data_IF_328696641506
#
_entry.id   IF_328696641506
#
_cell.length_a   1.000
_cell.length_b   1.000
_cell.length_c   1.000
_cell.angle_alpha   90.00
_cell.angle_beta   90.00
_cell.angle_gamma   90.00
#
_symmetry.space_group_name_H-M   'P 1'
#
loop_
_entity.id
_entity.type
_entity.pdbx_description
1 polymer ?
#
# COMPACT_ATOMS: atom_id res chain seq x y z
N UNK A 1 -16.71 2.00 13.18
CA UNK A 1 -15.54 1.43 13.30
C UNK A 1 -14.78 0.95 12.39
N UNK A 2 -15.25 -0.39 12.42
CA UNK A 2 -15.02 -1.47 10.87
C UNK A 2 -15.23 -0.91 9.58
N UNK A 3 -15.75 -0.02 9.18
CA UNK A 3 -16.18 0.02 7.66
C UNK A 3 -14.70 1.57 7.22
N UNK A 4 -14.83 2.34 8.22
CA UNK A 4 -13.80 3.29 8.12
C UNK A 4 -12.20 2.92 8.34
N UNK A 5 -11.96 1.89 9.08
CA UNK A 5 -10.67 1.24 8.89
C UNK A 5 -10.35 0.40 7.92
N UNK A 6 -11.59 -0.55 7.24
CA UNK A 6 -11.70 -0.83 5.48
C UNK A 6 -11.59 0.12 4.90
N UNK A 7 -11.97 0.92 4.75
CA UNK A 7 -11.70 2.25 3.81
C UNK A 7 -10.26 2.90 4.54
N UNK A 8 -10.08 3.37 5.01
CA UNK A 8 -8.39 3.21 5.20
C UNK A 8 -7.26 2.74 4.68
N UNK A 9 -7.76 1.04 4.99
CA UNK A 9 -6.64 0.34 4.68
C UNK A 9 -6.88 0.13 2.86
N UNK A 10 -7.78 0.17 2.24
CA UNK A 10 -8.09 0.60 0.87
C UNK A 10 -7.29 1.42 0.31
N UNK A 11 -7.55 2.51 1.08
CA UNK A 11 -6.53 4.10 0.19
C UNK A 11 -5.30 3.57 0.19
N UNK A 12 -4.58 3.07 1.76
CA UNK A 12 -3.61 2.73 2.21
C UNK A 12 -3.01 2.08 0.92
N UNK A 13 -3.14 0.84 0.73
CA UNK A 13 -2.95 -0.22 -0.71
C UNK A 13 -3.36 0.68 -1.84
N UNK A 14 -4.35 1.48 -2.13
CA UNK A 14 -4.23 2.43 -3.41
C UNK A 14 -2.94 3.06 -3.24
N UNK A 15 -2.67 3.88 -2.57
CA UNK A 15 -1.08 5.10 -2.33
C UNK A 15 -0.42 3.86 -2.74
N UNK A 16 0.19 2.92 -2.13
CA UNK A 16 1.36 1.70 -1.94
C UNK A 16 1.34 1.74 -3.83
N UNK A 17 0.01 0.79 -4.14
CA UNK A 17 0.15 0.59 -5.81
C UNK A 17 0.71 1.57 -6.65
N UNK A 18 0.09 3.23 -6.30
CA UNK A 18 0.28 4.16 -7.00
C UNK A 18 1.78 4.12 -6.99
N UNK A 19 2.48 4.27 -5.49
CA UNK A 19 3.69 4.51 -5.63
C UNK A 19 4.42 3.88 -6.38
N UNK A 20 4.37 2.80 -5.67
CA UNK A 20 5.21 1.52 -6.66
C UNK A 20 4.79 1.08 -8.45
N UNK A 21 3.77 1.52 -9.15
CA UNK A 21 3.78 1.76 -10.18
C UNK A 21 4.75 2.82 -10.82
N UNK A 22 4.34 4.19 -10.07
CA UNK A 22 5.61 5.45 -9.88
C UNK A 22 6.67 5.46 -10.14
N UNK A 23 7.55 4.21 -9.24
CA UNK A 23 8.14 3.99 -8.98
C UNK A 23 9.30 3.20 -10.57
N UNK A 24 8.27 2.05 -10.77
CA UNK A 24 8.71 1.37 -11.77
C UNK A 24 8.44 1.98 -13.14
N UNK A 25 8.12 3.07 -13.50
CA UNK A 25 7.62 4.00 -14.69
C UNK A 25 8.85 5.05 -14.92
N UNK A 26 9.28 5.10 -13.69
CA UNK A 26 10.75 5.88 -13.54
C UNK A 26 11.47 5.25 -14.08
N UNK A 27 11.75 3.97 -13.62
CA UNK A 27 12.73 2.93 -13.66
C UNK A 27 12.73 2.69 -14.83
N UNK A 28 11.28 2.45 -16.19
CA UNK A 28 11.36 2.08 -17.54
C UNK A 28 11.93 3.50 -18.35
N UNK A 29 11.33 4.34 -17.97
CA UNK A 29 11.83 5.68 -18.44
C UNK A 29 13.27 5.77 -18.74
N UNK A 30 13.68 5.94 -17.06
CA UNK A 30 15.42 5.78 -17.40
C UNK A 30 15.95 5.39 -18.18
N UNK A 31 15.88 3.47 -18.05
CA UNK A 31 16.42 2.80 -19.44
C UNK A 31 15.89 3.44 -20.69
N UNK A 32 14.99 3.49 -20.73
CA UNK A 32 14.70 3.96 -22.38
C UNK A 32 15.42 5.60 -22.50
N UNK A 33 15.58 6.34 -21.64
CA UNK A 33 16.58 7.49 -21.70
C UNK A 33 17.87 7.28 -22.30
N UNK A 34 18.46 5.97 -21.46
CA UNK A 34 19.98 5.66 -21.78
C UNK A 34 19.79 4.36 -23.31
N UNK A 35 18.39 4.16 -23.96
CA UNK A 35 18.74 3.39 -24.94
C UNK A 35 18.59 4.51 -26.19
N UNK A 36 17.86 5.08 -25.68
CA UNK A 36 17.77 6.78 -26.56
C UNK A 36 19.08 7.70 -27.08
N UNK A 37 19.79 7.71 -25.76
CA UNK A 37 21.22 8.32 -25.72
C UNK A 37 22.23 7.31 -26.85
N UNK A 38 22.07 6.41 -26.53
CA UNK A 38 22.64 5.17 -27.35
C UNK A 38 22.48 5.30 -28.79
N UNK A 39 21.21 5.57 -29.25
CA UNK A 39 20.93 5.45 -30.45
C UNK A 39 20.62 7.07 -31.29
N UNK A 40 21.12 7.90 -30.12
CA UNK A 40 21.31 9.00 -30.49
C UNK A 40 23.17 9.09 -31.36
N UNK A 41 23.71 8.21 -30.18
CA UNK A 41 25.01 8.09 -30.71
C UNK A 41 25.45 7.67 -31.45
N UNK A 42 24.92 6.40 -31.85
CA UNK A 42 24.89 5.35 -33.36
C UNK A 42 24.50 6.00 -34.61
N UNK A 43 23.80 7.22 -34.26
CA UNK A 43 22.88 7.97 -35.39
C UNK A 43 23.55 9.01 -36.10
N UNK A 44 24.83 9.64 -34.67
CA UNK A 44 25.47 10.46 -35.00
C UNK A 44 26.63 9.61 -36.13
N UNK A 45 27.29 8.53 -35.37
CA UNK A 45 28.19 7.29 -35.90
C UNK A 45 27.85 7.28 -37.25
N UNK A 46 26.74 7.05 -37.67
CA UNK A 46 26.16 6.61 -39.33
C UNK A 46 27.32 7.18 -40.21
N UNK A 47 27.08 8.52 -40.29
CA UNK A 47 27.97 8.89 -41.46
C UNK A 47 29.34 8.14 -41.49
N UNK A 48 30.10 7.82 -40.59
CA UNK A 48 31.86 7.44 -40.73
C UNK A 48 31.40 5.55 -40.84
N UNK A 49 30.13 4.82 -41.10
CA UNK A 49 30.74 3.77 -41.68
C UNK A 49 30.38 3.68 -43.05
N UNK A 50 30.58 5.00 -43.84
CA UNK A 50 30.79 5.01 -45.37
C UNK A 50 32.06 4.41 -45.47
N UNK A 51 31.69 3.50 -46.45
CA UNK A 51 33.15 2.80 -47.67
C UNK A 51 33.39 4.41 -49.24
N UNK A 52 32.08 5.20 -49.35
CA UNK A 52 31.97 5.65 -50.50
C UNK A 52 31.70 6.85 -50.45
N UNK A 53 32.01 8.04 -50.74
CA UNK A 53 31.95 9.63 -50.59
C UNK A 53 30.43 9.70 -50.98
N UNK A 54 29.50 9.23 -52.32
CA UNK A 54 28.16 9.66 -52.38
C UNK A 54 27.15 8.55 -51.43
N UNK A 55 27.62 7.75 -50.83
CA UNK A 55 26.84 7.07 -49.41
C UNK A 55 27.10 7.40 -48.75
N UNK A 56 28.20 8.38 -48.19
CA UNK A 56 28.62 9.42 -46.92
C UNK A 56 27.49 10.45 -46.92
N UNK A 57 27.23 10.91 -48.03
CA UNK A 57 26.20 12.39 -48.33
C UNK A 57 24.62 11.77 -47.69
N UNK A 58 24.36 10.30 -48.26
CA UNK A 58 22.93 10.00 -48.26
C UNK A 58 22.53 9.11 -46.60
N UNK A 59 23.77 9.18 -46.24
CA UNK A 59 24.11 8.43 -45.04
C UNK A 59 23.97 9.75 -43.58
N UNK A 60 24.43 11.07 -44.30
CA UNK A 60 24.48 12.51 -43.40
C UNK A 60 23.12 12.67 -43.53
N UNK A 61 22.29 12.81 -44.33
CA UNK A 61 20.94 13.12 -44.70
C UNK A 61 19.91 12.32 -43.92
N UNK A 62 20.56 11.35 -43.79
CA UNK A 62 19.48 10.02 -43.16
C UNK A 62 19.77 10.59 -41.62
N UNK A 63 21.39 10.21 -41.32
CA UNK A 63 21.58 11.16 -39.87
C UNK A 63 21.20 12.12 -39.22
N UNK A 64 21.38 13.60 -39.91
CA UNK A 64 20.45 14.39 -39.14
C UNK A 64 18.81 14.19 -39.17
N UNK A 65 18.10 13.22 -39.82
CA UNK A 65 16.88 13.00 -39.97
C UNK A 65 16.25 12.31 -38.31
N UNK A 66 17.14 11.41 -38.48
CA UNK A 66 17.57 10.22 -37.23
C UNK A 66 17.51 11.18 -35.91
N UNK A 67 18.57 11.95 -35.88
CA UNK A 67 18.60 12.58 -34.72
C UNK A 67 18.14 13.66 -34.27
N UNK A 68 17.08 14.25 -35.09
CA UNK A 68 16.06 15.30 -35.40
C UNK A 68 14.54 14.51 -34.46
N UNK A 69 14.46 13.34 -35.17
CA UNK A 69 13.71 12.47 -34.32
C UNK A 69 13.80 12.43 -32.82
N UNK A 70 14.92 11.51 -32.63
CA UNK A 70 15.64 10.92 -31.48
C UNK A 70 15.53 11.86 -30.53
N UNK A 71 16.06 13.11 -30.91
CA UNK A 71 16.17 14.43 -29.92
C UNK A 71 14.87 14.97 -29.44
N UNK A 72 13.51 14.78 -30.36
CA UNK A 72 12.41 15.37 -30.33
C UNK A 72 11.91 14.19 -29.02
N UNK A 73 12.04 13.11 -29.50
CA UNK A 73 11.40 11.97 -28.34
C UNK A 73 12.01 11.92 -26.80
N UNK A 74 13.54 12.50 -26.94
CA UNK A 74 14.11 12.55 -26.22
C UNK A 74 13.91 13.53 -24.80
N UNK A 75 13.69 14.86 -25.45
CA UNK A 75 13.22 16.12 -25.11
C UNK A 75 11.91 15.52 -24.46
N UNK A 76 10.45 14.98 -25.56
CA UNK A 76 9.35 14.32 -24.96
C UNK A 76 9.20 13.75 -23.73
N UNK A 77 10.60 12.78 -23.47
CA UNK A 77 10.50 11.33 -22.70
C UNK A 77 11.38 12.51 -20.94
N UNK A 78 12.08 12.94 -21.29
CA UNK A 78 12.76 14.08 -20.44
C UNK A 78 11.33 14.80 -19.48
N UNK A 79 10.63 15.52 -20.45
CA UNK A 79 9.49 16.46 -19.72
C UNK A 79 8.53 15.58 -18.64
N UNK A 80 8.67 14.14 -19.37
CA UNK A 80 7.53 12.95 -18.72
C UNK A 80 8.30 12.57 -17.78
N UNK A 81 9.40 11.79 -17.59
CA UNK A 81 10.29 11.57 -16.77
C UNK A 81 10.27 12.94 -15.62
N UNK A 82 10.93 14.04 -15.65
CA UNK A 82 10.81 14.76 -14.50
C UNK A 82 9.35 15.20 -13.76
N UNK A 83 8.18 14.52 -14.71
CA UNK A 83 6.91 15.05 -13.71
C UNK A 83 6.65 13.83 -13.41
N UNK A 84 6.73 12.55 -13.23
CA UNK A 84 7.16 11.40 -13.09
C UNK A 84 7.63 11.36 -11.28
N UNK A 85 9.36 11.77 -11.97
CA UNK A 85 9.67 11.80 -10.42
C UNK A 85 8.95 12.62 -9.32
N UNK A 86 8.76 14.38 -9.75
CA UNK A 86 7.80 15.24 -9.05
C UNK A 86 6.79 14.33 -8.18
N UNK A 87 6.01 13.72 -8.60
CA UNK A 87 5.17 12.92 -8.39
C UNK A 87 5.29 12.23 -7.59
N UNK A 88 6.18 10.95 -7.99
CA UNK A 88 7.04 10.25 -6.96
C UNK A 88 7.36 10.88 -5.68
N UNK A 89 7.96 12.07 -5.39
CA UNK A 89 8.64 12.76 -4.31
C UNK A 89 7.63 13.06 -3.41
N UNK A 90 6.63 13.82 -3.86
CA UNK A 90 5.35 13.60 -3.44
C UNK A 90 5.09 12.80 -2.68
N UNK A 91 4.48 11.29 -3.42
CA UNK A 91 3.81 10.21 -2.95
C UNK A 91 4.84 9.91 -1.28
N UNK A 92 6.58 9.74 -1.85
CA UNK A 92 7.04 9.59 -0.77
C UNK A 92 7.04 10.63 0.38
N UNK A 93 7.09 11.60 0.13
CA UNK A 93 6.79 12.52 1.41
C UNK A 93 5.44 12.80 2.37
N UNK A 94 4.10 12.40 1.51
CA UNK A 94 2.73 11.92 2.28
C UNK A 94 3.48 10.69 3.06
N UNK A 95 3.59 9.57 2.49
CA UNK A 95 3.58 8.77 3.22
C UNK A 95 4.84 8.44 4.50
N UNK A 96 5.93 9.30 4.38
CA UNK A 96 6.46 9.53 5.95
C UNK A 96 5.53 10.96 6.71
N UNK A 97 4.68 11.65 6.18
CA UNK A 97 4.04 12.27 6.76
C UNK A 97 3.05 10.84 7.51
N UNK A 98 2.43 10.12 6.76
CA UNK A 98 1.88 9.47 7.27
C UNK A 98 1.82 8.48 8.41
N UNK A 99 3.32 8.22 8.15
CA UNK A 99 4.36 7.37 9.09
C UNK A 99 4.40 8.03 10.65
N UNK A 100 4.92 9.34 10.27
CA UNK A 100 4.59 10.47 11.40
C UNK A 100 3.65 11.05 12.41
N UNK A 101 2.58 10.93 12.24
CA UNK A 101 1.27 11.03 12.61
C UNK A 101 0.94 9.61 13.05
N UNK A 102 1.22 8.38 12.22
CA UNK A 102 0.74 7.48 12.83
C UNK A 102 1.52 7.11 14.55
N UNK A 103 3.07 7.74 14.32
CA UNK A 103 4.04 7.47 15.48
C UNK A 103 3.79 8.36 16.66
N UNK A 104 2.71 9.66 16.36
CA UNK A 104 2.45 10.68 16.79
C UNK A 104 1.36 10.39 18.25
N UNK A 105 0.44 9.64 16.94
CA UNK A 105 -0.94 8.73 17.47
C UNK A 105 -0.93 8.08 18.69
N UNK A 106 0.36 6.86 18.12
CA UNK A 106 0.33 5.84 19.38
C UNK A 106 1.16 6.30 20.71
N UNK A 107 1.82 7.39 20.33
CA UNK A 107 2.61 7.79 21.49
C UNK A 107 1.68 8.86 22.80
N UNK A 108 0.78 9.20 21.69
CA UNK A 108 -0.59 9.64 22.71
C UNK A 108 -1.61 8.88 23.11
N UNK A 109 -1.60 7.70 22.61
CA UNK A 109 -2.32 6.29 22.76
C UNK A 109 -1.80 5.78 24.22
N UNK A 110 0.02 5.71 23.75
CA UNK A 110 0.57 5.27 25.33
C UNK A 110 0.21 6.30 26.27
N UNK A 111 0.43 7.19 26.02
CA UNK A 111 0.49 8.48 27.33
C UNK A 111 -0.85 8.40 28.01
N UNK A 112 -1.87 8.29 27.08
CA UNK A 112 -3.31 8.65 27.68
C UNK A 112 -3.66 6.86 28.56
N UNK A 113 -2.88 6.15 27.84
CA UNK A 113 -3.28 4.60 28.58
C UNK A 113 -2.25 4.15 29.47
N UNK A 114 -1.11 5.06 30.05
CA UNK A 114 -0.39 4.92 31.26
C UNK A 114 -1.32 6.02 32.29
N UNK A 115 -1.71 7.39 32.11
CA UNK A 115 -2.42 7.93 32.59
C UNK A 115 -3.18 7.35 33.57
N UNK A 116 -4.65 6.73 32.80
CA UNK A 116 -5.25 5.91 33.01
C UNK A 116 -5.05 4.64 34.04
N UNK A 117 -3.71 3.80 33.43
CA UNK A 117 -3.83 2.78 34.61
C UNK A 117 -3.06 3.34 35.73
N UNK A 118 -2.15 4.39 35.55
CA UNK A 118 -1.72 4.56 37.38
C UNK A 118 -3.24 5.41 38.14
N UNK A 119 -4.06 5.94 37.30
CA UNK A 119 -4.98 6.11 38.58
C UNK A 119 -6.12 4.73 38.73
N UNK A 120 -6.06 3.79 37.72
CA UNK A 120 -6.58 2.66 38.21
C UNK A 120 -5.84 2.02 38.99
N UNK A 121 -4.41 1.87 39.48
CA UNK A 121 -3.87 1.23 40.05
C UNK A 121 -4.09 2.05 41.36
N UNK A 122 -4.22 3.57 41.75
CA UNK A 122 -4.26 4.83 42.92
C UNK A 122 -5.60 4.03 43.19
N UNK A 123 -6.34 3.79 42.50
CA UNK A 123 -7.87 3.56 42.78
C UNK A 123 -8.03 2.21 43.83
N UNK A 124 -7.32 0.93 43.02
CA UNK A 124 -7.10 0.20 44.04
C UNK A 124 -6.32 0.33 45.30
N UNK A 125 -5.00 0.73 45.36
CA UNK A 125 -4.23 0.82 46.17
C UNK A 125 -5.40 2.00 47.47
N UNK A 126 -6.10 3.50 47.19
CA UNK A 126 -6.88 3.85 47.88
C UNK A 126 -8.03 3.09 48.36
N UNK A 127 -8.75 1.73 47.60
CA UNK A 127 -9.76 0.92 48.59
C UNK A 127 -9.59 -0.08 49.24
N UNK A 128 -8.42 -0.26 49.24
CA UNK A 128 -6.97 -1.33 49.70
C UNK A 128 -7.06 -0.62 51.53
N UNK A 129 -6.61 0.08 51.55
CA UNK A 129 -5.95 0.89 52.55
C UNK A 129 -7.60 1.36 52.95
N UNK A 130 -8.64 2.13 52.34
CA UNK A 130 -10.36 2.36 52.64
C UNK A 130 -10.47 1.06 54.11
N UNK A 131 -10.07 -0.20 53.22
CA UNK A 131 -10.71 -1.27 53.93
C UNK A 131 -9.94 -1.81 55.19
N UNK A 132 -8.90 -1.46 55.27
CA UNK A 132 -7.77 -1.73 56.21
C UNK A 132 -7.80 -0.18 57.25
N UNK A 133 -8.83 0.67 57.13
CA UNK A 133 -8.65 2.08 58.19
C UNK A 133 -10.14 1.05 58.57
N UNK A 134 -11.14 1.00 57.85
CA UNK A 134 -12.49 0.73 58.26
C UNK A 134 -12.37 -0.72 59.49
N UNK A 135 -10.94 -1.52 59.12
CA UNK A 135 -11.45 -2.86 59.66
C UNK A 135 -10.26 -2.61 61.08
N UNK A 136 -9.47 -0.72 61.31
CA UNK A 136 -8.79 -0.56 62.16
C UNK A 136 -10.04 0.42 62.98
N UNK A 137 -10.64 1.05 62.45
CA UNK A 137 -11.36 1.99 63.31
C UNK A 137 -12.67 0.67 63.71
N UNK A 138 -13.09 -0.03 63.15
CA UNK A 138 -13.97 -1.27 63.81
C UNK A 138 -13.85 -2.12 65.12
N UNK A 139 -12.08 -2.23 65.00
CA UNK A 139 -11.35 -2.53 66.08
C UNK A 139 -11.01 -1.37 67.23
N UNK A 140 -10.82 -0.29 66.86
CA UNK A 140 -10.92 0.53 67.76
C UNK A 140 -12.02 0.85 68.71
N UNK A 141 -13.56 0.71 67.93
CA UNK A 141 -14.63 0.79 68.42
C UNK A 141 -14.60 -0.47 68.89
N UNK A 142 -14.66 -1.53 68.99
CA UNK A 142 -14.99 -2.70 70.04
C UNK A 142 -14.17 -2.58 71.13
N UNK A 143 -12.76 -2.06 71.31
CA UNK A 143 -12.16 -1.86 72.33
C UNK A 143 -12.29 -0.82 73.46
N UNK A 144 -13.03 0.15 72.59
CA UNK A 144 -13.51 1.11 73.16
C UNK A 144 -15.43 0.22 73.91
N UNK A 145 -16.27 -0.01 73.72
CA UNK A 145 -17.22 -0.65 73.66
C UNK A 145 -16.46 -2.05 75.03
N UNK A 146 -15.29 -2.68 75.25
CA UNK A 146 -15.35 -2.89 76.24
C UNK A 146 -14.62 -2.76 77.55
N UNK A 147 -13.96 -1.47 77.22
CA UNK A 147 -13.56 -0.36 78.01
C UNK A 147 -14.60 0.16 78.76
N UNK A 148 -15.69 -0.05 78.15
CA UNK A 148 -16.88 0.74 78.63
C UNK A 148 -17.88 -0.54 79.19
N UNK A 149 -17.56 -1.86 79.11
CA UNK A 149 -18.21 -2.70 79.36
C UNK A 149 -18.02 -3.56 80.76
N UNK A 150 -16.82 -2.62 81.18
CA UNK A 150 -16.57 -4.21 82.22
C UNK A 150 -17.06 -3.75 83.97
N UNK A 151 -18.15 -2.27 83.70
CA UNK A 151 -19.16 -2.65 85.32
C UNK A 151 -20.20 -2.45 84.94
N UNK A 152 -20.99 -3.67 84.31
CA UNK A 152 -22.18 -4.38 84.69
C UNK A 152 -21.85 -5.87 84.36
N UNK A 153 -22.26 -6.41 85.75
CA UNK A 153 -22.77 -7.86 85.91
C UNK A 153 -21.27 -8.97 86.23
N UNK A 154 -21.15 -9.50 87.08
CA UNK A 154 -21.47 -10.05 88.01
C UNK A 154 -20.92 -10.51 89.18
N UNK A 155 -21.19 -10.29 90.70
CA UNK A 155 -21.05 -10.46 91.56
C UNK A 155 -22.22 -11.21 92.05
N UNK A 156 -22.46 -12.49 92.30
CA UNK A 156 -23.15 -13.56 93.29
C UNK A 156 -23.32 -15.08 92.59
N UNK A 157 -22.71 -15.64 93.31
CA UNK A 157 -22.85 -17.36 93.74
C UNK A 157 -22.62 -18.33 92.57
N UNK A 158 -21.69 -18.91 92.98
CA UNK A 158 -21.58 -20.73 93.73
C UNK A 158 -20.23 -21.03 94.13
N UNK A 159 -20.37 -21.52 95.42
CA UNK A 159 -18.85 -22.27 96.02
C UNK A 159 -18.80 -23.07 95.58
N UNK A 160 -17.72 -24.16 95.41
CA UNK A 160 -17.04 -25.14 95.86
C UNK A 160 -15.73 -25.62 95.42
N UNK A 161 -15.16 -25.76 96.27
CA UNK A 161 -13.75 -26.45 96.91
C UNK A 161 -12.22 -26.11 95.92
N UNK A 162 -11.19 -25.98 96.21
CA UNK A 162 -9.82 -26.40 95.94
C UNK A 162 -8.97 -25.45 95.68
N UNK A 163 -8.07 -25.65 96.90
CA UNK A 163 -7.02 -25.13 97.67
C UNK A 163 -5.41 -25.25 96.95
N UNK A 164 -4.97 -24.24 95.91
CA UNK A 164 -3.56 -24.19 96.68
C UNK A 164 -2.69 -23.23 95.98
N UNK A 165 -2.27 -22.44 96.92
CA UNK A 165 -0.97 -21.85 97.04
C UNK A 165 -0.58 -20.77 96.12
N UNK A 166 -0.84 -19.25 96.13
CA UNK A 166 0.54 -18.51 96.87
C UNK A 166 0.26 -17.24 97.34
N UNK A 167 0.40 -16.35 98.59
CA UNK A 167 0.51 -15.54 98.84
C UNK A 167 2.10 -15.04 98.50
N UNK A 168 2.30 -13.96 98.46
CA UNK A 168 2.32 -12.91 98.70
C UNK A 168 2.60 -11.57 97.43
N UNK A 169 1.84 -10.44 97.96
CA UNK A 169 2.47 -9.36 96.47
C UNK A 169 1.66 -8.15 96.79
N UNK A 170 1.46 -8.08 98.71
CA UNK A 170 0.78 -6.63 98.60
C UNK A 170 1.15 -5.36 98.40
N UNK A 171 0.39 -4.70 97.96
CA UNK A 171 -0.38 -3.37 98.11
C UNK A 171 0.39 -2.29 97.53
N UNK A 172 -0.30 -1.45 96.63
CA UNK A 172 -0.91 -0.19 96.94
C UNK A 172 -1.73 -0.04 95.69
N UNK A 173 -3.08 0.70 96.60
CA UNK A 173 -4.65 1.35 95.85
C UNK A 173 -4.23 3.06 95.74
N UNK A 174 -4.15 2.84 93.97
CA UNK A 174 -3.43 4.44 94.21
C UNK A 174 -3.85 4.18 92.47
N UNK A 175 -4.86 4.79 91.47
CA UNK A 175 -6.11 5.73 91.51
C UNK A 175 -6.49 5.79 90.13
N UNK A 176 -7.44 6.18 89.76
CA UNK A 176 -8.51 5.90 88.75
C UNK A 176 -7.68 6.69 87.70
N UNK A 177 -6.28 7.63 87.44
CA UNK A 177 -5.90 8.39 86.58
C UNK A 177 -5.67 7.42 85.09
N UNK A 178 -4.87 6.30 85.24
CA UNK A 178 -4.87 5.37 84.10
C UNK A 178 -5.39 4.86 83.36
N UNK A 179 -6.71 4.33 84.05
CA UNK A 179 -7.91 3.99 83.10
C UNK A 179 -8.21 5.28 82.13
N UNK A 180 -8.55 5.93 82.73
CA UNK A 180 -8.97 7.58 82.37
C UNK A 180 -8.05 7.84 80.77
N UNK A 181 -6.66 7.82 81.47
CA UNK A 181 -5.89 8.40 80.15
C UNK A 181 -6.13 6.82 78.87
N UNK A 182 -6.29 5.97 79.62
CA UNK A 182 -6.12 4.60 78.05
C UNK A 182 -7.39 5.35 77.85
N UNK A 183 -8.56 5.72 78.32
CA UNK A 183 -9.71 5.41 77.17
C UNK A 183 -9.98 7.15 76.36
N UNK A 184 -8.86 8.07 76.98
CA UNK A 184 -8.68 9.36 75.85
C UNK A 184 -7.69 8.45 74.91
N UNK A 185 -6.62 8.15 75.22
CA UNK A 185 -5.86 7.55 74.14
C UNK A 185 -6.55 7.06 72.92
N UNK A 186 -7.44 6.12 73.83
CA UNK A 186 -8.30 5.34 72.84
C UNK A 186 -9.15 5.72 71.62
N UNK A 187 -9.80 6.73 72.49
CA UNK A 187 -11.10 7.94 72.02
C UNK A 187 -10.15 8.48 70.82
N UNK A 188 -9.18 9.10 71.42
CA UNK A 188 -8.39 10.18 70.47
C UNK A 188 -7.71 9.49 68.89
N UNK A 189 -7.23 7.65 69.42
CA UNK A 189 -6.99 7.30 68.21
C UNK A 189 -7.78 7.05 66.81
N UNK A 190 -9.25 6.52 67.62
CA UNK A 190 -10.32 6.64 67.04
C UNK A 190 -10.88 8.03 66.28
N UNK A 191 -10.67 8.77 66.53
CA UNK A 191 -11.21 9.68 65.87
C UNK A 191 -10.15 10.10 65.14
N UNK A 192 -8.92 10.83 65.58
CA UNK A 192 -8.06 10.70 64.20
C UNK A 192 -7.99 9.30 63.38
N UNK A 193 -8.15 8.05 63.35
CA UNK A 193 -8.19 7.49 62.26
C UNK A 193 -9.53 7.71 61.60
N UNK A 194 -10.47 7.60 61.99
CA UNK A 194 -12.08 8.17 61.40
C UNK A 194 -11.95 9.50 60.61
N UNK A 195 -11.09 10.63 60.68
CA UNK A 195 -10.40 11.84 59.90
C UNK A 195 -9.74 11.68 58.67
N UNK A 196 -8.58 9.97 59.27
CA UNK A 196 -7.90 9.72 57.86
C UNK A 196 -8.49 9.16 56.88
N UNK A 197 -9.82 8.30 57.47
CA UNK A 197 -10.56 7.25 56.45
C UNK A 197 -11.16 8.88 56.05
N UNK A 198 -11.93 9.37 56.49
CA UNK A 198 -12.79 10.11 55.50
C UNK A 198 -11.85 10.88 54.28
N UNK A 199 -11.23 11.52 55.09
CA UNK A 199 -9.86 12.27 53.96
C UNK A 199 -9.84 11.22 52.65
N UNK A 200 -9.15 10.03 53.15
CA UNK A 200 -8.37 8.91 52.20
C UNK A 200 -10.01 8.61 50.78
N UNK A 201 -11.78 8.96 51.71
CA UNK A 201 -12.31 8.45 50.86
C UNK A 201 -12.91 9.75 49.86
N UNK A 202 -12.86 10.64 50.47
CA UNK A 202 -12.85 12.36 50.06
C UNK A 202 -11.84 12.05 48.38
N UNK A 203 -10.56 11.78 48.83
CA UNK A 203 -9.20 11.73 47.89
C UNK A 203 -9.77 10.52 46.78
N UNK A 204 -10.62 9.71 47.11
CA UNK A 204 -10.88 8.28 46.13
C UNK A 204 -12.08 8.42 45.28
N UNK A 205 -12.67 9.55 45.37
CA UNK A 205 -13.47 9.86 44.80
C UNK A 205 -13.34 11.36 43.58
N UNK A 206 -12.44 11.86 44.18
CA UNK A 206 -12.06 12.55 43.31
C UNK A 206 -10.96 11.87 42.40
N UNK A 207 -10.14 11.07 43.04
CA UNK A 207 -9.43 9.97 41.76
C UNK A 207 -10.13 9.13 40.89
N UNK A 208 -11.42 8.87 41.16
CA UNK A 208 -12.64 8.21 40.50
C UNK A 208 -13.34 9.30 39.41
N UNK A 209 -13.85 10.58 39.68
CA UNK A 209 -14.22 12.13 39.04
C UNK A 209 -13.17 12.20 37.81
N UNK A 210 -11.70 11.79 38.34
CA UNK A 210 -10.60 12.05 37.40
C UNK A 210 -10.48 10.92 36.29
N UNK A 211 -10.85 9.62 37.00
CA UNK A 211 -11.14 8.25 35.99
C UNK A 211 -11.72 8.64 34.58
N UNK A 212 -12.99 8.82 35.05
CA UNK A 212 -14.51 9.70 34.02
C UNK A 212 -13.79 10.49 33.10
N UNK A 213 -13.19 11.66 33.63
CA UNK A 213 -12.61 12.36 32.70
C UNK A 213 -11.61 12.12 31.70
N UNK A 214 -10.61 10.98 32.48
CA UNK A 214 -9.52 10.39 31.24
C UNK A 214 -10.47 9.88 30.53
N UNK A 215 -11.58 9.35 30.17
CA UNK A 215 -12.16 8.34 29.24
C UNK A 215 -12.74 8.86 28.27
N UNK A 216 -13.36 10.50 28.95
CA UNK A 216 -13.84 11.42 27.90
C UNK A 216 -13.19 12.13 27.05
N UNK A 217 -12.21 12.26 27.70
CA UNK A 217 -10.41 12.71 27.18
C UNK A 217 -10.41 11.88 25.99
N UNK A 218 -9.85 10.75 26.08
CA UNK A 218 -9.01 9.78 25.44
C UNK A 218 -10.47 9.75 24.29
N UNK A 219 -11.59 9.12 24.41
CA UNK A 219 -12.87 9.23 23.56
C UNK A 219 -13.13 10.52 22.69
N UNK A 220 -12.36 11.97 22.72
CA UNK A 220 -12.35 12.78 22.13
C UNK A 220 -11.33 12.97 21.37
N UNK A 221 -10.39 12.81 22.50
CA UNK A 221 -8.87 12.66 21.34
C UNK A 221 -8.86 11.65 20.31
N UNK A 222 -9.63 10.47 20.72
CA UNK A 222 -9.83 8.91 19.32
C UNK A 222 -10.46 9.54 18.24
N UNK A 223 -11.51 10.45 18.12
CA UNK A 223 -12.74 11.45 17.35
C UNK A 223 -11.84 11.99 17.00
N UNK A 224 -11.15 13.06 17.15
CA UNK A 224 -10.23 13.75 16.47
C UNK A 224 -9.09 13.08 15.31
N UNK A 225 -8.17 12.16 16.15
CA UNK A 225 -7.23 11.47 15.63
C UNK A 225 -7.66 10.82 14.14
N UNK A 226 -9.08 10.15 14.37
CA UNK A 226 -9.88 9.02 13.33
C UNK A 226 -9.75 10.39 12.19
N UNK A 227 -9.98 11.46 12.34
CA UNK A 227 -10.65 12.29 11.24
C UNK A 227 -9.46 13.01 10.40
N UNK A 228 -8.34 13.05 11.31
CA UNK A 228 -7.17 13.94 10.71
C UNK A 228 -6.29 13.21 9.67
N UNK A 229 -6.06 11.83 10.21
CA UNK A 229 -5.52 10.62 9.07
C UNK A 229 -5.87 10.73 7.82
N UNK A 230 -7.00 10.98 7.48
CA UNK A 230 -8.24 11.02 6.24
C UNK A 230 -7.78 12.13 5.93
N UNK A 231 -8.08 13.27 6.33
CA UNK A 231 -7.98 14.30 5.37
C UNK A 231 -6.70 14.69 5.02
N UNK A 232 -5.47 14.56 5.54
CA UNK A 232 -4.05 14.91 5.52
C UNK A 232 -3.00 14.08 4.74
N UNK A 233 -3.78 13.15 4.94
CA UNK A 233 -2.79 12.19 3.63
C UNK A 233 -3.43 11.33 2.69
N UNK A 234 -4.75 11.69 2.56
CA UNK A 234 -5.37 11.66 1.15
C UNK A 234 -5.92 12.68 0.61
N UNK A 235 -4.95 13.12 -0.18
CA UNK A 235 -5.68 14.24 -1.51
C UNK A 235 -6.38 13.42 -2.64
N UNK A 236 -7.37 13.00 -2.50
CA UNK A 236 -8.51 12.28 -2.90
C UNK A 236 -8.46 12.40 -4.27
N UNK A 237 -8.87 13.96 -4.44
CA UNK A 237 -8.48 14.69 -5.48
C UNK A 237 -7.49 15.03 -6.25
N UNK A 238 -6.54 14.77 -5.58
CA UNK A 238 -4.69 14.42 -6.95
C UNK A 238 -4.87 13.62 -7.10
N UNK A 239 -4.83 12.13 -6.45
CA UNK A 239 -4.81 10.88 -6.45
C UNK A 239 -5.44 10.49 -7.66
N UNK A 240 -7.07 10.89 -7.58
CA UNK A 240 -7.68 10.37 -8.82
C UNK A 240 -7.46 11.20 -10.06
N UNK A 241 -7.01 12.52 -9.78
CA UNK A 241 -6.79 13.28 -11.34
C UNK A 241 -5.45 12.23 -11.71
N UNK A 242 -4.39 11.93 -10.84
CA UNK A 242 -3.43 11.85 -11.41
C UNK A 242 -3.28 9.89 -11.95
N UNK A 243 -4.47 9.28 -11.65
CA UNK A 243 -4.80 8.30 -12.13
C UNK A 243 -5.28 8.01 -13.47
N UNK A 244 -6.41 9.11 -13.30
CA UNK A 244 -6.84 9.34 -14.80
C UNK A 244 -6.18 10.00 -15.55
N UNK A 245 -4.79 11.01 -15.50
CA UNK A 245 -4.47 11.93 -16.65
C UNK A 245 -3.10 10.43 -16.78
N UNK A 246 -2.82 9.66 -16.26
CA UNK A 246 -1.81 8.31 -16.16
C UNK A 246 -2.80 7.35 -17.77
N UNK A 247 -4.34 7.18 -16.92
CA UNK A 247 -4.90 6.57 -17.88
C UNK A 247 -5.48 7.10 -19.44
N UNK A 248 -5.32 8.28 -19.16
CA UNK A 248 -5.76 9.17 -20.86
C UNK A 248 -4.03 8.72 -21.38
N UNK A 249 -2.68 9.44 -20.96
CA UNK A 249 -1.91 9.15 -21.38
C UNK A 249 -1.67 8.20 -21.91
N UNK A 250 -1.98 7.05 -21.08
CA UNK A 250 -1.35 5.46 -21.53
C UNK A 250 -2.61 5.22 -22.86
N UNK A 251 -3.79 5.47 -22.29
CA UNK A 251 -4.55 5.36 -23.92
C UNK A 251 -4.02 5.96 -24.93
N UNK A 252 -3.59 7.22 -24.96
CA UNK A 252 -3.30 7.78 -25.84
C UNK A 252 -2.15 7.25 -26.50
N UNK A 253 -1.09 6.67 -26.06
CA UNK A 253 0.44 6.06 -25.69
C UNK A 253 -0.57 4.64 -27.08
N UNK A 254 -1.51 3.92 -26.38
CA UNK A 254 -1.70 2.94 -27.03
C UNK A 254 -2.55 2.92 -28.84
N UNK A 255 -3.21 4.15 -28.72
CA UNK A 255 -4.04 5.00 -29.70
C UNK A 255 -2.69 5.11 -30.89
N UNK A 256 -2.18 5.83 -30.61
CA UNK A 256 -0.75 6.23 -31.57
C UNK A 256 -0.02 5.03 -31.85
N UNK A 257 0.28 4.05 -31.08
CA UNK A 257 0.72 2.74 -31.70
C UNK A 257 -0.02 1.98 -32.51
N UNK A 258 -1.68 1.37 -32.10
CA UNK A 258 -2.69 1.51 -33.08
C UNK A 258 -2.24 1.99 -34.60
N UNK A 259 -2.48 3.57 -34.18
CA UNK A 259 -2.70 4.16 -35.63
C UNK A 259 -1.67 4.04 -36.74
N UNK A 260 -0.09 3.71 -35.71
CA UNK A 260 1.36 3.42 -36.81
C UNK A 260 1.00 1.96 -37.35
N UNK A 261 0.60 0.99 -36.57
CA UNK A 261 0.15 -0.30 -37.33
C UNK A 261 -0.75 -0.69 -38.31
N UNK A 262 -1.51 0.40 -37.99
CA UNK A 262 -2.95 0.28 -39.41
C UNK A 262 -2.63 0.99 -40.62
N UNK A 263 -1.43 2.39 -40.25
CA UNK A 263 -1.27 2.98 -41.24
C UNK A 263 0.03 1.85 -42.16
N UNK A 264 0.69 1.11 -41.31
CA UNK A 264 1.55 0.28 -41.85
C UNK A 264 1.43 -1.12 -43.03
N UNK A 265 -0.01 -1.43 -42.03
CA UNK A 265 -0.84 -2.58 -42.84
C UNK A 265 -1.71 -2.29 -44.19
N UNK A 266 -2.35 -0.50 -44.10
CA UNK A 266 -2.93 -0.13 -45.17
C UNK A 266 -1.24 0.11 -46.27
N UNK A 267 -0.70 0.52 -46.02
CA UNK A 267 0.68 0.58 -47.01
C UNK A 267 0.48 -1.15 -47.23
N UNK A 268 0.69 -1.83 -47.57
CA UNK A 268 1.04 -3.13 -47.50
C UNK A 268 -0.09 -4.00 -48.41
N UNK A 269 -1.13 -3.23 -47.45
CA UNK A 269 -2.65 -3.72 -48.78
C UNK A 269 -2.37 -2.99 -50.13
N UNK A 270 -1.55 -1.78 -50.31
CA UNK A 270 -1.42 -0.93 -51.17
C UNK A 270 -1.00 -1.13 -52.23
N UNK A 271 0.48 -1.83 -51.89
CA UNK A 271 1.28 -2.81 -52.41
C UNK A 271 0.64 -4.12 -53.15
N UNK A 272 0.22 -4.78 -52.28
CA UNK A 272 -0.60 -6.24 -52.85
C UNK A 272 -1.65 -5.90 -53.86
N UNK A 273 -1.93 -4.72 -53.39
CA UNK A 273 -3.07 -4.29 -54.91
C UNK A 273 -2.81 -4.32 -55.77
N UNK A 274 -1.37 -3.40 -55.91
CA UNK A 274 -0.90 -2.92 -57.15
C UNK A 274 -0.31 -4.00 -57.87
N UNK A 275 0.30 -5.64 -56.70
CA UNK A 275 1.09 -6.43 -57.31
C UNK A 275 -0.25 -7.34 -58.08
N UNK A 276 -1.35 -7.41 -57.25
CA UNK A 276 -2.37 -8.21 -57.91
C UNK A 276 -2.73 -7.70 -59.12
N UNK A 277 -2.94 -6.23 -59.67
CA UNK A 277 -3.30 -5.67 -60.57
C UNK A 277 -2.19 -5.95 -61.64
N UNK A 278 -1.14 -5.90 -61.44
CA UNK A 278 0.33 -5.86 -62.35
C UNK A 278 0.22 -7.76 -63.06
N UNK A 279 -0.32 -8.23 -61.79
CA UNK A 279 -0.22 -10.40 -62.15
C UNK A 279 -1.37 -9.82 -63.46
N UNK A 280 -2.60 -9.57 -62.75
CA UNK A 280 -3.70 -9.35 -63.69
C UNK A 280 -3.65 -9.11 -64.62
N UNK A 281 -2.71 -7.92 -65.39
CA UNK A 281 -2.83 -7.57 -66.96
C UNK A 281 -1.75 -8.78 -67.17
N UNK A 282 -0.68 -9.06 -66.72
CA UNK A 282 -0.04 -9.96 -67.25
C UNK A 282 -0.64 -11.46 -67.85
N UNK A 283 -1.83 -11.85 -66.82
CA UNK A 283 -2.42 -13.54 -67.07
C UNK A 283 -3.16 -12.58 -68.09
N UNK A 284 -3.78 -11.36 -68.49
CA UNK A 284 -4.87 -11.07 -69.55
C UNK A 284 -4.08 -11.20 -71.17
N UNK A 285 -2.81 -10.38 -70.77
CA UNK A 285 -1.68 -10.42 -71.85
C UNK A 285 -1.61 -11.63 -72.55
N UNK A 286 -1.21 -12.90 -71.93
CA UNK A 286 -0.70 -14.19 -71.87
C UNK A 286 -2.25 -15.25 -72.34
N UNK A 287 -3.53 -14.57 -71.91
CA UNK A 287 -4.46 -15.03 -72.33
C UNK A 287 -4.36 -14.87 -73.64
N UNK A 288 -4.93 -13.16 -74.01
CA UNK A 288 -5.22 -12.76 -75.13
C UNK A 288 -3.87 -13.55 -76.65
N UNK A 289 -2.54 -13.57 -76.45
CA UNK A 289 -2.00 -14.25 -76.83
C UNK A 289 -2.25 -15.73 -77.38
N UNK A 290 -2.70 -16.26 -76.05
CA UNK A 290 -3.15 -17.82 -76.31
C UNK A 290 -4.14 -17.67 -77.19
N UNK A 291 -4.77 -16.95 -77.17
CA UNK A 291 -6.24 -17.07 -78.20
C UNK A 291 -6.14 -16.74 -79.51
N UNK A 292 -4.99 -15.65 -79.59
CA UNK A 292 -4.57 -14.93 -80.82
C UNK A 292 -3.56 -16.47 -81.66
N UNK A 293 -2.64 -16.89 -80.87
CA UNK A 293 -2.36 -17.86 -81.42
C UNK A 293 -3.02 -19.35 -81.68
N UNK A 294 -4.11 -19.62 -81.12
CA UNK A 294 -5.21 -20.43 -81.51
C UNK A 294 -6.29 -20.17 -82.62
N UNK A 295 -6.35 -18.83 -82.47
CA UNK A 295 -7.18 -18.50 -83.73
C UNK A 295 -6.19 -18.68 -85.39
N UNK A 296 -4.62 -18.15 -84.92
CA UNK A 296 -3.75 -18.18 -86.05
C UNK A 296 -3.58 -19.81 -86.37
N UNK A 297 -3.56 -20.43 -85.63
CA UNK A 297 -3.29 -22.21 -85.15
C UNK A 297 -4.67 -22.63 -86.44
N UNK A 298 -6.15 -22.08 -86.34
CA UNK A 298 -7.28 -22.51 -86.53
C UNK A 298 -7.56 -22.40 -88.64
N UNK A 299 -6.88 -21.15 -88.53
CA UNK A 299 -6.41 -20.50 -89.67
C UNK A 299 -5.84 -20.98 -90.49
N UNK A 300 -4.48 -21.38 -90.30
CA UNK A 300 -3.54 -22.22 -90.83
C UNK A 300 -3.94 -23.20 -92.07
N UNK A 301 -3.45 -23.77 -93.61
CA UNK A 301 -3.98 -24.47 -93.70
C UNK A 301 -3.70 -25.70 -93.37
N UNK A 302 -4.51 -26.72 -93.86
CA UNK A 302 -4.30 -28.30 -93.32
C UNK A 302 -3.20 -28.96 -92.62
N UNK A 303 -2.32 -28.89 -94.30
CA UNK A 303 -0.58 -28.92 -94.05
C UNK A 303 -0.01 -28.38 -92.67
N UNK A 304 -0.05 -27.03 -92.91
CA UNK A 304 0.48 -26.35 -91.44
C UNK A 304 0.40 -27.09 -90.32
N UNK A 305 -1.35 -26.94 -89.98
CA UNK A 305 -1.76 -27.13 -89.21
C UNK A 305 -1.04 -29.07 -88.47
N UNK A 306 -1.16 -29.67 -89.23
CA UNK A 306 -0.14 -31.28 -89.15
C UNK A 306 1.21 -31.35 -88.76
N UNK A 307 1.88 -30.09 -89.44
CA UNK A 307 3.08 -30.00 -89.22
C UNK A 307 3.57 -29.51 -87.78
N UNK A 308 2.57 -28.51 -87.71
CA UNK A 308 2.50 -27.73 -86.39
C UNK A 308 1.87 -28.55 -85.45
N UNK A 309 1.48 -29.64 -85.30
CA UNK A 309 0.82 -30.63 -83.97
C UNK A 309 2.00 -31.30 -83.99
N UNK A 310 2.31 -32.05 -84.96
CA UNK A 310 3.79 -32.83 -84.99
C UNK A 310 5.02 -32.38 -84.04
N UNK A 311 5.03 -30.66 -84.47
CA UNK A 311 6.36 -30.62 -83.51
C UNK A 311 6.13 -29.92 -82.62
N UNK A 312 4.58 -30.04 -81.67
CA UNK A 312 3.98 -29.64 -80.29
C UNK A 312 3.90 -30.79 -79.79
N UNK A 313 3.93 -31.96 -80.75
CA UNK A 313 3.90 -33.57 -80.00
C UNK A 313 5.04 -33.70 -79.86
N UNK A 314 6.33 -33.86 -80.53
CA UNK A 314 7.80 -33.76 -80.52
C UNK A 314 8.37 -33.27 -79.09
N UNK A 315 7.62 -31.68 -79.17
CA UNK A 315 8.48 -30.94 -77.69
C UNK A 315 7.86 -31.61 -76.48
N UNK A 316 6.55 -32.10 -76.95
CA UNK A 316 5.66 -32.17 -75.76
C UNK A 316 6.63 -33.43 -75.08
N UNK A 317 6.90 -34.69 -75.80
CA UNK A 317 8.12 -35.64 -75.47
C UNK A 317 9.47 -35.45 -74.85
N UNK A 318 9.91 -34.38 -75.67
CA UNK A 318 11.15 -33.88 -74.88
C UNK A 318 10.72 -33.34 -73.49
N UNK A 319 9.80 -32.60 -73.24
CA UNK A 319 9.54 -32.05 -72.01
C UNK A 319 9.42 -32.87 -70.90
N UNK A 320 8.77 -34.21 -71.61
CA UNK A 320 8.47 -35.10 -70.20
C UNK A 320 9.99 -35.73 -70.42
N UNK A 321 10.52 -36.31 -71.17
CA UNK A 321 12.01 -36.72 -70.89
C UNK A 321 12.64 -35.75 -70.04
N UNK A 322 13.11 -34.49 -70.22
CA UNK A 322 13.76 -33.69 -69.98
C UNK A 322 13.37 -33.51 -68.10
N UNK A 323 11.68 -33.66 -68.18
CA UNK A 323 10.95 -33.98 -66.41
C UNK A 323 11.51 -34.89 -66.05
N UNK A 324 11.27 -36.19 -66.84
CA UNK A 324 11.54 -37.61 -65.89
C UNK A 324 13.60 -37.68 -65.71
N UNK A 325 14.38 -36.95 -66.50
CA UNK A 325 15.64 -36.79 -66.66
C UNK A 325 15.55 -35.48 -64.83
N UNK A 326 15.29 -34.86 -65.01
CA UNK A 326 15.28 -33.96 -63.67
C UNK A 326 14.65 -34.73 -62.54
N UNK A 327 14.01 -35.55 -62.69
CA UNK A 327 13.44 -36.29 -61.73
C UNK A 327 14.29 -37.06 -61.21
N UNK A 328 15.07 -38.28 -62.12
CA UNK A 328 15.99 -38.89 -61.86
C UNK A 328 17.40 -38.40 -60.66
N UNK A 329 17.73 -37.35 -61.61
CA UNK A 329 18.70 -36.07 -61.00
C UNK A 329 18.38 -35.76 -59.73
N UNK A 330 17.33 -35.81 -58.87
CA UNK A 330 16.85 -35.00 -57.83
C UNK A 330 16.85 -36.42 -56.99
N UNK A 331 16.82 -37.82 -57.02
CA UNK A 331 17.29 -39.04 -56.43
C UNK A 331 18.94 -38.77 -56.00
#
# INVERSE_FOLDING_TARGET
MWDLQAQTQVVRARFLVERAAREESVFQMRDRLKELQQQLEDAYALPLQATHPLKRIELEDQSKKLVESLKKQEAELQTRYAKEEEAKTLLVSLELRSCDYADAKLKEETKLFAEKQALWDLNFTLVDELQSCRQTIERLYLLMQKEKGIDNKQEEDNMEEGQDSREDGQGTAEGDDADEDAELSSRELYEENARVFEAKLEYLQQVRRFLLMCYDREDRWRALAASTLIKDTTSDEWMTSIQLSRQEDTLALLQTQHEEQQQALQHQIKLLTKVKAALQVQIDEVNMKMHRLQSDYQAASESVRLQTQEVITALRSEIEEHKAVLRKEKL
#
